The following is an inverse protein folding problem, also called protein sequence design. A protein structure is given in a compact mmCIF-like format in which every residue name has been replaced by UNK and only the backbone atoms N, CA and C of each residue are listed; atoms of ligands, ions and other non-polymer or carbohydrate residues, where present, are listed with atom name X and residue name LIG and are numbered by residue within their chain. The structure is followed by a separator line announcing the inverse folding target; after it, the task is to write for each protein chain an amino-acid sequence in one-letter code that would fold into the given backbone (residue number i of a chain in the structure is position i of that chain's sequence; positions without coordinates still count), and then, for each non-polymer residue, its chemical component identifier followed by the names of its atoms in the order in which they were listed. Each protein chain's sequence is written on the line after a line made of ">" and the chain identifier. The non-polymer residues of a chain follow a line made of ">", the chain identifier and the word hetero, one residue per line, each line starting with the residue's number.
data_IF_307330382716
#
_entry.id   IF_307330382716
#
_cell.length_a   1.000
_cell.length_b   1.000
_cell.length_c   1.000
_cell.angle_alpha   90.00
_cell.angle_beta   90.00
_cell.angle_gamma   90.00
#
_symmetry.space_group_name_H-M   'P 1'
#
loop_
_entity.id
_entity.type
_entity.pdbx_description
1 polymer ?
#
# COMPACT_ATOMS: atom_id res chain seq x y z
N UNK A 1 -16.60 24.25 30.09
CA UNK A 1 -17.30 24.37 28.62
C UNK A 1 -16.03 24.52 27.75
N UNK A 2 -14.63 24.08 28.15
CA UNK A 2 -13.41 24.04 27.17
C UNK A 2 -12.17 22.89 26.64
N UNK A 3 -13.36 21.95 26.33
CA UNK A 3 -12.63 20.48 26.39
C UNK A 3 -13.01 19.91 24.92
N UNK A 4 -14.35 20.93 24.84
CA UNK A 4 -14.71 20.10 22.78
C UNK A 4 -14.13 20.55 21.65
N UNK A 5 -13.61 21.77 21.97
CA UNK A 5 -12.65 22.59 20.57
C UNK A 5 -11.29 22.34 20.53
N UNK A 6 -10.61 21.93 21.57
CA UNK A 6 -9.73 20.95 21.57
C UNK A 6 -9.34 19.62 20.85
N UNK A 7 -9.74 19.01 21.04
CA UNK A 7 -10.29 17.52 20.57
C UNK A 7 -10.51 17.56 19.30
N UNK A 8 -11.31 18.88 18.69
CA UNK A 8 -11.61 19.17 17.19
C UNK A 8 -10.44 19.39 16.58
N UNK A 9 -9.71 20.09 16.94
CA UNK A 9 -8.63 20.37 15.74
C UNK A 9 -7.98 19.18 16.01
N UNK A 10 -7.71 18.69 16.99
CA UNK A 10 -6.63 17.48 16.87
C UNK A 10 -6.76 16.46 16.39
N UNK A 11 -8.34 16.34 16.21
CA UNK A 11 -8.93 15.18 15.53
C UNK A 11 -9.15 15.32 13.95
N UNK A 12 -9.07 16.90 13.69
CA UNK A 12 -8.64 17.76 12.38
C UNK A 12 -7.31 17.59 11.67
N UNK A 13 -6.12 17.89 12.54
CA UNK A 13 -4.80 17.34 12.53
C UNK A 13 -4.73 16.00 12.18
N UNK A 14 -4.81 14.93 12.69
CA UNK A 14 -5.04 13.80 12.67
C UNK A 14 -5.53 13.42 11.60
N UNK A 15 -6.66 13.41 10.79
CA UNK A 15 -7.19 13.37 9.22
C UNK A 15 -6.23 13.90 8.43
N UNK A 16 -5.92 15.09 8.87
CA UNK A 16 -4.54 15.50 7.59
C UNK A 16 -3.32 15.08 7.54
N UNK A 17 -2.73 14.28 9.00
CA UNK A 17 -1.98 13.41 8.73
C UNK A 17 -2.28 12.09 8.20
N UNK A 18 -3.38 11.54 8.22
CA UNK A 18 -3.64 10.22 8.06
C UNK A 18 -3.50 10.20 6.42
N UNK A 19 -4.55 10.53 5.84
CA UNK A 19 -4.56 11.42 4.43
C UNK A 19 -3.36 11.89 3.92
N UNK A 20 -2.23 12.65 4.56
CA UNK A 20 -1.17 12.69 3.71
C UNK A 20 -0.05 11.25 3.53
N UNK A 21 -0.48 10.44 4.49
CA UNK A 21 0.75 9.59 5.03
C UNK A 21 0.03 8.16 3.87
N UNK A 22 -1.22 8.52 3.62
CA UNK A 22 -2.10 7.37 2.98
C UNK A 22 -1.44 7.68 1.32
N UNK A 23 -0.89 8.96 0.79
CA UNK A 23 -0.95 9.18 -0.47
C UNK A 23 0.60 8.79 -0.69
N UNK A 24 1.72 9.10 0.42
CA UNK A 24 3.09 9.03 -0.04
C UNK A 24 3.00 7.77 -0.10
N UNK A 25 2.60 6.69 1.27
CA UNK A 25 2.09 5.15 0.62
C UNK A 25 2.04 4.49 -0.75
N UNK A 26 1.11 5.49 -1.15
CA UNK A 26 0.33 5.48 -2.58
C UNK A 26 1.45 5.41 -3.25
N UNK A 27 2.06 6.41 -3.82
CA UNK A 27 3.32 7.03 -4.01
C UNK A 27 4.97 5.62 -4.31
N UNK A 28 4.86 6.19 -2.74
CA UNK A 28 5.87 4.61 -2.73
C UNK A 28 6.02 3.46 -3.06
N UNK A 29 4.18 3.12 -2.93
CA UNK A 29 3.73 1.73 -3.47
C UNK A 29 4.00 1.37 -5.04
N UNK A 30 3.54 2.75 -5.62
CA UNK A 30 4.15 2.64 -7.33
C UNK A 30 4.66 2.61 -7.88
N UNK A 31 6.01 3.36 -7.20
CA UNK A 31 7.58 3.66 -7.01
C UNK A 31 7.83 2.47 -7.32
N UNK A 32 8.14 1.48 -6.44
CA UNK A 32 8.40 0.41 -5.93
C UNK A 32 8.07 -1.25 -6.61
N UNK A 33 6.88 -1.02 -7.20
CA UNK A 33 6.12 -1.83 -7.95
C UNK A 33 6.72 -1.75 -9.04
N UNK A 34 6.82 -0.07 -9.63
CA UNK A 34 6.85 -0.41 -11.34
C UNK A 34 8.62 -0.58 -11.39
N UNK A 35 9.57 -0.59 -10.70
CA UNK A 35 11.06 -0.76 -10.71
C UNK A 35 10.96 -2.21 -10.45
N UNK A 36 10.60 -2.89 -9.61
CA UNK A 36 10.29 -4.53 -9.22
C UNK A 36 10.07 -5.05 -10.85
N UNK A 37 8.90 -4.68 -11.37
CA UNK A 37 8.48 -5.16 -12.76
C UNK A 37 9.16 -5.27 -13.79
N UNK A 38 10.01 -3.70 -13.66
CA UNK A 38 11.10 -2.87 -14.69
C UNK A 38 12.13 -4.34 -14.83
N UNK A 39 12.81 -4.46 -13.35
CA UNK A 39 14.00 -5.53 -13.00
C UNK A 39 13.60 -6.92 -13.30
N UNK A 40 12.43 -7.04 -13.35
CA UNK A 40 11.83 -9.02 -13.70
C UNK A 40 11.61 -8.74 -15.12
N UNK A 41 11.06 -7.69 -15.47
CA UNK A 41 11.06 -7.92 -17.45
C UNK A 41 12.77 -7.82 -17.82
N UNK A 42 13.75 -7.04 -17.79
CA UNK A 42 14.72 -7.02 -17.67
C UNK A 42 15.68 -8.17 -17.48
N UNK A 43 15.63 -8.92 -16.45
CA UNK A 43 15.90 -10.54 -16.09
C UNK A 43 15.35 -11.44 -17.13
N UNK A 44 13.99 -11.38 -17.61
CA UNK A 44 13.15 -12.26 -18.68
C UNK A 44 13.73 -12.31 -19.64
N UNK A 45 14.37 -10.72 -20.34
CA UNK A 45 14.94 -10.47 -21.19
C UNK A 45 16.20 -10.76 -21.97
N UNK A 46 16.76 -10.84 -20.50
CA UNK A 46 18.39 -11.18 -20.61
C UNK A 46 18.41 -12.89 -20.70
N UNK A 47 17.46 -13.26 -19.54
CA UNK A 47 17.37 -14.64 -19.99
C UNK A 47 16.47 -15.32 -20.94
N UNK A 48 15.99 -14.67 -21.76
CA UNK A 48 15.28 -15.40 -23.11
C UNK A 48 16.80 -15.39 -24.43
N UNK A 49 17.79 -13.78 -23.66
CA UNK A 49 18.89 -13.69 -24.78
C UNK A 49 20.06 -14.70 -24.59
N UNK A 50 19.94 -15.37 -23.25
CA UNK A 50 21.04 -16.43 -22.38
C UNK A 50 21.07 -18.13 -23.37
N UNK A 51 19.40 -17.59 -22.73
CA UNK A 51 18.80 -19.15 -24.18
C UNK A 51 18.98 -19.45 -25.31
N UNK A 52 18.87 -18.43 -26.11
CA UNK A 52 19.44 -18.76 -27.32
C UNK A 52 20.58 -18.48 -27.05
N UNK A 53 20.95 -18.14 -26.63
CA UNK A 53 23.22 -18.01 -26.70
C UNK A 53 23.61 -19.07 -26.63
N UNK A 54 22.72 -20.50 -25.85
CA UNK A 54 23.21 -21.88 -25.24
C UNK A 54 23.86 -21.50 -24.23
N UNK A 55 23.79 -20.20 -23.43
CA UNK A 55 24.61 -19.55 -22.38
C UNK A 55 24.05 -20.56 -21.18
N UNK A 56 22.86 -21.06 -21.06
CA UNK A 56 22.05 -21.91 -19.99
C UNK A 56 22.67 -23.27 -20.18
N UNK A 57 23.65 -23.57 -20.99
CA UNK A 57 23.88 -25.10 -20.89
C UNK A 57 25.22 -24.78 -19.97
N UNK A 58 25.72 -23.91 -19.62
CA UNK A 58 26.95 -23.96 -18.94
C UNK A 58 26.50 -23.60 -17.21
N UNK A 59 26.36 -24.96 -16.32
CA UNK A 59 26.30 -24.78 -15.24
C UNK A 59 26.20 -23.58 -14.33
N UNK A 60 27.38 -22.70 -14.73
CA UNK A 60 28.38 -21.54 -13.73
C UNK A 60 27.07 -20.51 -13.97
N UNK A 61 27.04 -20.26 -14.84
CA UNK A 61 25.77 -19.53 -15.71
C UNK A 61 24.85 -19.30 -15.37
N UNK A 62 23.92 -20.84 -15.34
CA UNK A 62 22.81 -21.25 -15.01
C UNK A 62 22.12 -20.80 -13.21
N UNK A 63 23.79 -21.19 -12.65
CA UNK A 63 23.69 -21.11 -11.79
C UNK A 63 23.55 -19.32 -10.76
N UNK A 64 23.92 -18.68 -11.82
CA UNK A 64 24.24 -17.36 -11.40
C UNK A 64 22.97 -16.96 -11.89
N UNK A 65 22.07 -16.95 -12.97
CA UNK A 65 20.81 -16.74 -13.48
C UNK A 65 19.75 -17.30 -12.63
N UNK A 66 19.99 -18.12 -11.66
CA UNK A 66 18.82 -18.56 -10.49
C UNK A 66 19.17 -18.08 -9.21
N UNK A 67 20.80 -17.63 -8.76
CA UNK A 67 20.62 -16.98 -7.75
C UNK A 67 20.20 -15.56 -7.93
N UNK A 68 20.59 -14.63 -9.22
CA UNK A 68 19.69 -13.76 -9.15
C UNK A 68 18.59 -13.27 -8.73
N UNK A 69 17.92 -14.52 -9.81
CA UNK A 69 16.08 -14.92 -9.60
C UNK A 69 15.88 -14.96 -8.55
N UNK A 70 16.78 -15.42 -7.05
CA UNK A 70 16.21 -15.81 -5.81
C UNK A 70 16.28 -14.52 -5.16
N UNK A 71 17.68 -13.18 -5.60
CA UNK A 71 17.42 -12.14 -4.96
C UNK A 71 16.16 -11.02 -5.28
N UNK A 72 15.87 -11.07 -6.85
CA UNK A 72 14.54 -11.22 -7.20
C UNK A 72 13.38 -11.12 -6.22
N UNK A 73 13.06 -12.18 -6.26
CA UNK A 73 11.95 -12.89 -5.28
C UNK A 73 11.99 -12.48 -3.97
N UNK A 74 13.42 -12.43 -2.86
CA UNK A 74 13.44 -11.75 -1.87
C UNK A 74 13.79 -10.40 -2.13
N UNK A 75 13.94 -9.77 -3.05
CA UNK A 75 13.63 -8.41 -2.39
C UNK A 75 11.80 -8.01 -2.96
N UNK A 76 11.04 -8.79 -3.98
CA UNK A 76 9.69 -8.47 -3.98
C UNK A 76 9.13 -8.87 -2.93
N UNK A 77 9.70 -9.92 -1.98
CA UNK A 77 8.64 -10.19 -0.85
C UNK A 77 8.93 -8.76 0.84
N UNK A 78 10.15 -9.09 0.21
CA UNK A 78 10.59 -7.95 1.51
C UNK A 78 9.67 -6.37 1.24
N UNK A 79 9.89 -5.62 -0.23
CA UNK A 79 8.82 -5.02 -0.78
C UNK A 79 7.38 -5.28 -0.59
N UNK A 80 6.96 -6.62 -0.45
CA UNK A 80 5.56 -7.02 -0.17
C UNK A 80 4.98 -6.81 1.85
N UNK A 81 5.98 -7.48 2.01
CA UNK A 81 6.08 -7.22 3.44
C UNK A 81 6.19 -5.87 4.18
N UNK A 82 6.81 -5.30 4.02
CA UNK A 82 6.38 -3.52 3.82
C UNK A 82 5.42 -3.02 3.71
N UNK A 83 4.99 -3.30 2.45
CA UNK A 83 3.53 -2.59 1.79
C UNK A 83 2.47 -3.08 2.80
N UNK A 84 2.57 -4.76 2.91
CA UNK A 84 1.35 -5.18 3.99
C UNK A 84 0.90 -4.29 5.49
N UNK A 85 2.23 -4.14 6.11
CA UNK A 85 2.33 -3.44 6.98
C UNK A 85 1.78 -2.37 7.16
N UNK A 86 2.18 -1.11 6.12
CA UNK A 86 1.99 0.20 5.75
C UNK A 86 0.13 -0.10 5.21
N UNK A 87 -0.24 -0.91 4.04
CA UNK A 87 -1.39 -0.90 3.87
C UNK A 87 -2.81 -0.74 5.23
N UNK A 88 -1.87 -2.26 5.84
CA UNK A 88 -2.79 -2.32 7.58
C UNK A 88 -2.95 -0.98 8.32
N UNK A 89 -1.86 0.01 8.15
CA UNK A 89 -1.89 1.12 9.03
C UNK A 89 -3.01 1.86 8.20
N UNK A 90 -3.02 2.02 7.26
CA UNK A 90 -3.71 3.36 6.38
C UNK A 90 -5.00 2.56 6.45
N UNK A 91 -5.51 1.63 6.09
CA UNK A 91 -6.61 1.01 6.75
C UNK A 91 -7.46 1.36 8.20
N UNK A 92 -6.37 1.43 9.17
CA UNK A 92 -6.81 1.12 10.37
C UNK A 92 -7.47 2.77 10.92
N UNK A 93 -6.56 3.46 10.28
CA UNK A 93 -6.47 4.98 10.60
C UNK A 93 -7.44 5.38 9.48
N UNK A 94 -7.95 5.12 8.18
CA UNK A 94 -9.02 5.17 7.61
C UNK A 94 -10.13 4.72 7.99
N UNK A 95 -10.32 3.61 9.11
CA UNK A 95 -11.34 3.40 10.02
C UNK A 95 -11.74 4.16 10.95
N UNK A 96 -10.56 4.52 11.60
CA UNK A 96 -10.69 5.14 12.62
C UNK A 96 -11.55 6.90 12.51
N UNK A 97 -10.38 7.44 11.16
CA UNK A 97 -10.67 8.83 10.77
C UNK A 97 -12.59 8.94 10.04
N UNK A 98 -13.32 7.83 9.26
CA UNK A 98 -14.30 7.60 8.96
C UNK A 98 -15.73 7.79 10.32
N UNK A 99 -15.15 6.67 11.34
CA UNK A 99 -15.83 6.67 12.68
C UNK A 99 -16.03 7.86 13.30
N UNK A 100 -14.95 8.87 13.06
CA UNK A 100 -14.89 10.03 14.02
C UNK A 100 -15.92 11.44 13.47
N UNK A 101 -15.35 10.95 12.20
CA UNK A 101 -16.16 11.73 10.84
C UNK A 101 -18.11 11.37 10.74
N UNK A 102 -17.72 10.17 10.74
CA UNK A 102 -19.69 9.87 11.15
C UNK A 102 -19.73 10.32 13.06
N UNK A 103 -19.61 9.93 13.94
CA UNK A 103 -19.60 10.87 15.00
C UNK A 103 -19.64 12.18 15.06
N UNK A 104 -19.10 13.18 14.48
CA UNK A 104 -19.05 14.47 14.40
C UNK A 104 -19.96 14.71 13.59
N UNK A 105 -20.41 14.22 12.27
CA UNK A 105 -21.84 15.05 11.81
C UNK A 105 -22.75 13.93 12.05
N UNK A 106 -23.19 13.16 12.34
CA UNK A 106 -24.17 12.60 13.48
C UNK A 106 -24.17 13.89 15.17
N UNK A 107 -23.16 14.70 15.42
CA UNK A 107 -23.86 15.01 16.32
C UNK A 107 -24.11 16.57 15.68
N UNK A 108 -23.77 17.09 14.69
CA UNK A 108 -23.97 18.33 13.51
C UNK A 108 -25.25 18.12 12.65
N UNK A 109 -25.38 17.39 12.34
CA UNK A 109 -26.41 16.89 11.25
C UNK A 109 -27.48 15.68 11.27
N UNK A 110 -28.89 16.17 11.43
CA UNK A 110 -29.93 15.03 11.46
C UNK A 110 -29.85 14.01 11.06
N UNK A 111 -29.20 13.58 9.56
CA UNK A 111 -28.89 12.78 8.56
C UNK A 111 -27.94 12.90 8.57
N UNK A 112 -27.27 11.05 8.60
CA UNK A 112 -26.12 10.86 7.62
C UNK A 112 -26.03 11.02 6.40
N UNK A 113 -25.26 11.70 5.82
CA UNK A 113 -25.38 11.52 4.42
C UNK A 113 -25.01 10.22 3.58
N UNK A 114 -25.51 9.61 2.53
CA UNK A 114 -25.85 8.29 2.05
C UNK A 114 -24.52 7.97 1.90
N UNK A 115 -23.41 8.96 0.68
CA UNK A 115 -22.06 8.73 0.66
C UNK A 115 -20.98 7.94 1.84
N UNK A 116 -21.41 8.50 3.76
CA UNK A 116 -20.89 7.91 4.21
C UNK A 116 -21.34 6.34 4.77
N UNK A 117 -22.53 6.04 4.46
CA UNK A 117 -23.35 4.66 4.56
C UNK A 117 -22.49 3.72 3.56
N UNK A 118 -22.16 4.13 2.22
CA UNK A 118 -21.93 3.46 1.02
C UNK A 118 -20.34 2.90 1.55
N UNK A 119 -19.33 4.18 1.81
CA UNK A 119 -18.46 3.95 2.11
C UNK A 119 -18.25 3.17 3.67
N UNK A 120 -18.52 3.39 4.76
CA UNK A 120 -18.79 2.35 5.70
C UNK A 120 -18.86 1.09 4.99
N UNK A 121 -19.61 0.35 4.04
CA UNK A 121 -19.93 -0.83 3.68
C UNK A 121 -18.84 -0.93 2.78
N UNK A 122 -18.49 -0.16 2.21
CA UNK A 122 -16.94 -0.71 1.43
C UNK A 122 -15.93 -1.02 2.01
N UNK A 123 -15.35 -0.25 2.90
CA UNK A 123 -14.42 -0.38 4.06
C UNK A 123 -14.80 -1.84 4.96
N UNK A 124 -16.30 -2.38 5.38
CA UNK A 124 -15.89 -3.30 5.81
C UNK A 124 -16.05 -4.69 4.69
N UNK A 125 -16.44 -4.56 4.02
CA UNK A 125 -16.08 -5.72 2.68
C UNK A 125 -14.86 -5.67 2.15
N UNK A 126 -13.96 -4.44 1.96
CA UNK A 126 -12.53 -4.43 2.05
C UNK A 126 -11.63 -5.05 3.14
N UNK A 127 -12.34 -4.80 4.28
CA UNK A 127 -11.37 -5.58 5.62
C UNK A 127 -11.62 -6.77 5.47
N UNK A 128 -12.31 -7.58 5.40
CA UNK A 128 -12.52 -9.06 5.34
C UNK A 128 -11.56 -9.64 3.91
#
# INVERSE_FOLDING_TARGET
>A
MFGSQSLFWFDGAILIWAGFISSLALVIYNLVSNNLVSDYTKFNEELKEASKAGQLSHADLLNNYGTRQLELLDLARFAYGQFSILVTFTFVAGFITHALGGFIMRSFAEDIPGILKVSTISFVVLGK
#
